data_IF_964597976246
#
_entry.id   IF_964597976246
#
_cell.length_a   1.000
_cell.length_b   1.000
_cell.length_c   1.000
_cell.angle_alpha   90.00
_cell.angle_beta   90.00
_cell.angle_gamma   90.00
#
_symmetry.space_group_name_H-M   'P 1'
#
loop_
_entity.id
_entity.type
_entity.pdbx_description
1 polymer ?
#
# COMPACT_ATOMS: atom_id res chain seq x y z
N UNK A 1 12.41 21.29 16.82
CA UNK A 1 10.83 21.85 17.12
C UNK A 1 9.83 22.54 15.77
N UNK A 2 10.65 23.23 15.42
CA UNK A 2 9.97 23.64 13.99
C UNK A 2 9.02 22.68 12.98
N UNK A 3 9.85 22.02 12.23
CA UNK A 3 9.34 20.93 11.53
C UNK A 3 8.47 19.87 12.41
N UNK A 4 8.33 19.22 13.74
CA UNK A 4 7.56 19.02 14.80
C UNK A 4 6.65 19.17 15.03
N UNK A 5 6.43 20.50 14.95
CA UNK A 5 4.80 21.19 15.39
C UNK A 5 4.27 21.24 14.19
N UNK A 6 5.13 21.45 12.75
CA UNK A 6 4.32 21.56 12.02
C UNK A 6 4.13 19.97 11.05
N UNK A 7 4.29 19.37 11.49
CA UNK A 7 4.07 17.50 11.22
C UNK A 7 2.48 17.20 12.23
N UNK A 8 2.73 18.13 13.79
CA UNK A 8 1.65 17.78 14.55
C UNK A 8 0.31 18.72 14.39
N UNK A 9 0.47 19.80 13.67
CA UNK A 9 -0.41 20.84 13.36
C UNK A 9 -0.83 20.20 11.93
N UNK A 10 -0.77 19.53 11.27
CA UNK A 10 -0.73 18.60 9.92
C UNK A 10 -1.66 17.75 10.18
N UNK A 11 -0.93 16.63 11.09
CA UNK A 11 -1.62 15.88 11.55
C UNK A 11 -3.10 16.37 12.29
N UNK A 12 -3.43 17.30 12.69
CA UNK A 12 -5.11 17.84 13.54
C UNK A 12 -5.91 17.98 12.48
N UNK A 13 -5.29 19.16 11.66
CA UNK A 13 -6.51 20.01 11.03
C UNK A 13 -6.54 18.73 9.75
N UNK A 14 -8.32 18.61 9.50
CA UNK A 14 -9.32 18.19 8.56
C UNK A 14 -8.41 18.06 6.66
N UNK A 15 -7.73 17.51 6.14
CA UNK A 15 -7.15 17.64 4.73
C UNK A 15 -8.31 17.01 3.96
N UNK A 16 -8.71 17.95 3.34
CA UNK A 16 -9.49 17.49 1.72
C UNK A 16 -8.80 17.53 0.50
N UNK A 17 -8.96 16.21 -0.08
CA UNK A 17 -8.29 16.06 -1.32
C UNK A 17 -9.38 15.53 -2.74
N UNK A 18 -9.12 15.21 -3.59
CA UNK A 18 -9.61 14.82 -5.12
C UNK A 18 -9.58 13.68 -4.58
N UNK A 19 -8.91 12.63 -4.67
CA UNK A 19 -8.90 11.40 -4.54
C UNK A 19 -8.48 10.23 -3.76
N UNK A 20 -8.89 9.55 -2.55
CA UNK A 20 -7.89 9.01 -2.20
C UNK A 20 -7.99 7.61 -2.56
N UNK A 21 -6.60 6.28 -2.80
CA UNK A 21 -6.14 5.32 -2.50
C UNK A 21 -5.94 4.65 -1.69
N UNK A 22 -6.59 3.83 -1.09
CA UNK A 22 -6.20 2.67 0.33
C UNK A 22 -6.66 1.25 -0.26
N UNK A 23 -5.30 0.39 -0.18
CA UNK A 23 -5.35 -0.99 -0.37
C UNK A 23 -5.05 -2.14 1.35
N UNK A 24 -4.80 -3.08 0.79
CA UNK A 24 -4.18 -3.92 1.97
C UNK A 24 -4.19 -3.82 3.13
N UNK A 25 -5.96 -3.57 3.02
CA UNK A 25 -6.12 -3.11 5.52
C UNK A 25 -6.17 -4.53 5.68
N UNK A 26 -6.93 -5.63 4.83
CA UNK A 26 -7.13 -6.70 5.86
C UNK A 26 -8.23 -6.68 7.15
N UNK A 27 -8.99 -6.21 7.15
CA UNK A 27 -9.85 -6.17 8.26
C UNK A 27 -10.26 -7.59 8.37
N UNK A 28 -10.29 -8.03 9.80
CA UNK A 28 -10.52 -9.28 10.39
C UNK A 28 -9.45 -10.14 10.49
N UNK A 29 -8.13 -9.49 9.75
CA UNK A 29 -6.79 -9.81 10.50
C UNK A 29 -6.06 -9.46 11.50
N UNK A 30 -5.35 -10.27 12.71
CA UNK A 30 -5.12 -10.01 13.96
C UNK A 30 -4.03 -8.55 13.51
N UNK A 31 -2.75 -8.44 12.49
CA UNK A 31 -2.37 -7.94 12.42
C UNK A 31 -2.80 -6.25 11.54
N UNK A 32 -3.57 -6.42 11.34
CA UNK A 32 -4.72 -5.14 10.56
C UNK A 32 -4.78 -4.19 11.75
N UNK A 33 -4.05 -2.89 11.26
CA UNK A 33 -4.14 -1.82 12.13
C UNK A 33 -5.10 -0.96 11.78
N UNK A 34 -6.28 -1.63 12.11
CA UNK A 34 -7.66 -0.78 11.76
C UNK A 34 -7.91 0.19 12.78
N UNK A 35 -7.31 0.73 13.90
CA UNK A 35 -7.12 2.03 14.98
C UNK A 35 -6.55 2.17 13.76
N UNK A 36 -5.56 2.60 13.29
CA UNK A 36 -4.57 3.45 12.31
C UNK A 36 -5.38 4.25 10.88
N UNK A 37 -6.08 3.55 10.59
CA UNK A 37 -6.95 3.56 9.24
C UNK A 37 -8.23 4.29 9.70
N UNK A 38 -9.15 4.18 11.11
CA UNK A 38 -9.66 4.66 11.49
C UNK A 38 -9.76 6.42 11.76
N UNK A 39 -8.47 6.40 12.48
CA UNK A 39 -8.01 7.76 12.87
C UNK A 39 -7.73 8.34 11.43
N UNK A 40 -7.18 8.19 10.98
CA UNK A 40 -6.45 8.84 9.62
C UNK A 40 -7.76 8.81 8.59
N UNK A 41 -9.00 8.39 8.67
CA UNK A 41 -10.32 8.41 7.49
C UNK A 41 -10.73 9.80 8.51
N UNK A 42 -10.75 9.98 10.01
CA UNK A 42 -11.39 11.31 10.89
C UNK A 42 -10.43 12.17 10.38
N UNK A 43 -9.49 12.44 9.99
CA UNK A 43 -8.35 13.59 9.16
C UNK A 43 -7.97 14.03 7.95
N UNK A 44 -8.60 12.87 7.13
CA UNK A 44 -8.58 12.69 6.04
C UNK A 44 -9.89 12.53 5.01
N UNK A 45 -10.72 13.82 4.53
CA UNK A 45 -11.66 13.48 3.70
C UNK A 45 -11.61 13.69 2.00
N UNK A 46 -12.20 13.14 1.47
CA UNK A 46 -11.83 13.45 -0.30
C UNK A 46 -13.46 13.42 -1.06
N UNK A 47 -12.73 13.75 -2.22
CA UNK A 47 -14.24 13.72 -3.40
C UNK A 47 -14.37 12.33 -3.60
N UNK A 48 -13.73 11.21 -4.01
CA UNK A 48 -13.37 10.43 -4.20
C UNK A 48 -12.69 9.36 -3.19
N UNK A 49 -13.10 7.99 -2.78
CA UNK A 49 -12.20 7.22 -1.99
C UNK A 49 -12.37 5.81 -3.06
N UNK A 50 -10.86 4.85 -3.41
CA UNK A 50 -10.64 3.94 -4.23
C UNK A 50 -9.85 3.18 -3.24
N UNK A 51 -10.74 1.94 -2.69
CA UNK A 51 -10.15 0.99 -1.99
C UNK A 51 -9.56 -0.10 -3.15
N UNK A 52 -8.31 -0.30 -2.97
CA UNK A 52 -7.50 -0.99 -4.01
C UNK A 52 -7.15 -2.50 -3.99
N UNK A 53 -8.28 -3.12 -3.42
CA UNK A 53 -8.12 -4.71 -3.15
C UNK A 53 -7.92 -4.76 -1.34
N UNK A 54 -8.34 -5.86 -1.21
CA UNK A 54 -7.68 -6.15 0.09
C UNK A 54 -8.33 -5.77 1.23
N UNK A 55 -9.36 -5.33 1.53
CA UNK A 55 -9.79 -4.27 2.44
C UNK A 55 -10.41 -5.30 3.98
N UNK A 56 -10.86 -6.13 3.47
CA UNK A 56 -11.31 -7.70 3.94
C UNK A 56 -10.62 -9.13 4.01
N UNK A 57 -9.81 -9.27 4.93
CA UNK A 57 -9.40 -10.69 4.88
C UNK A 57 -10.55 -12.01 5.19
N UNK A 58 -10.87 -11.68 3.90
CA UNK A 58 -12.10 -12.87 3.82
C UNK A 58 -10.99 -14.55 4.14
N UNK A 59 -10.47 -14.71 3.96
CA UNK A 59 -9.07 -16.00 4.17
C UNK A 59 -8.98 -16.21 5.63
N UNK A 60 -9.00 -15.19 6.32
CA UNK A 60 -8.21 -15.60 8.01
C UNK A 60 -9.98 -15.65 8.52
N UNK A 61 -10.91 -15.14 7.92
CA UNK A 61 -12.26 -14.92 8.60
C UNK A 61 -12.75 -16.09 8.82
N UNK A 62 -12.49 -16.77 7.15
CA UNK A 62 -13.06 -17.96 7.12
C UNK A 62 -12.57 -19.38 7.75
N UNK A 63 -11.14 -18.99 8.15
CA UNK A 63 -10.32 -20.16 9.26
C UNK A 63 -10.21 -19.51 10.62
N UNK A 64 -10.58 -18.34 11.29
CA UNK A 64 -10.71 -18.07 12.38
C UNK A 64 -11.37 -16.98 11.87
N UNK A 65 -12.74 -16.75 13.27
CA UNK A 65 -13.73 -15.54 13.27
C UNK A 65 -12.81 -14.56 14.05
N UNK A 66 -12.30 -13.34 13.55
CA UNK A 66 -11.69 -12.32 14.57
C UNK A 66 -12.19 -11.12 14.26
N UNK A 67 -13.45 -10.62 14.59
CA UNK A 67 -14.03 -9.16 13.99
C UNK A 67 -14.19 -8.07 15.32
N UNK A 68 -12.98 -7.67 15.93
CA UNK A 68 -12.97 -6.53 17.06
C UNK A 68 -13.86 -5.26 16.41
N UNK A 69 -14.56 -4.71 17.24
CA UNK A 69 -15.40 -3.38 17.29
C UNK A 69 -14.93 -2.49 16.18
N UNK A 70 -12.93 -1.93 16.15
CA UNK A 70 -12.91 -1.16 15.28
C UNK A 70 -12.85 -1.78 13.62
N UNK A 71 -13.27 -2.84 13.66
CA UNK A 71 -13.15 -3.33 12.22
C UNK A 71 -14.70 -2.86 11.78
N UNK A 72 -16.01 -2.74 12.16
CA UNK A 72 -16.82 -2.04 11.89
C UNK A 72 -16.84 -0.80 12.30
N UNK A 73 -16.12 0.10 13.05
CA UNK A 73 -16.20 1.06 12.83
C UNK A 73 -15.39 2.04 11.83
N UNK A 74 -14.56 1.42 10.87
CA UNK A 74 -13.42 1.55 9.42
C UNK A 74 -14.91 1.33 8.76
N UNK A 75 -15.87 0.41 8.81
CA UNK A 75 -16.80 0.38 7.78
C UNK A 75 -17.67 1.00 7.54
N UNK A 76 -18.05 1.33 9.15
CA UNK A 76 -19.07 2.35 9.40
C UNK A 76 -18.91 3.81 9.02
N UNK A 77 -17.48 4.54 9.07
CA UNK A 77 -16.62 5.60 8.70
C UNK A 77 -16.73 5.54 7.27
N UNK A 78 -16.27 4.50 6.69
CA UNK A 78 -16.50 4.62 5.00
C UNK A 78 -17.84 4.72 4.54
N UNK A 79 -18.81 4.31 5.06
CA UNK A 79 -19.85 4.03 4.48
C UNK A 79 -21.31 5.57 4.77
N UNK A 80 -20.36 6.33 6.15
CA UNK A 80 -20.78 7.69 7.00
C UNK A 80 -20.25 8.66 5.24
N UNK A 81 -19.29 8.57 4.98
CA UNK A 81 -18.32 9.16 3.92
C UNK A 81 -19.00 9.19 2.56
N UNK A 82 -19.84 7.78 2.12
CA UNK A 82 -20.15 7.60 1.20
C UNK A 82 -21.86 8.51 1.19
N UNK A 83 -22.59 8.48 2.26
CA UNK A 83 -23.96 8.85 2.01
C UNK A 83 -23.91 10.72 2.19
N UNK A 84 -22.43 11.28 3.04
CA UNK A 84 -22.03 12.96 2.64
C UNK A 84 -22.06 13.25 1.38
N UNK A 85 -21.53 12.28 0.19
CA UNK A 85 -21.54 13.07 -0.89
C UNK A 85 -20.09 12.04 -1.49
N UNK A 86 -19.34 11.74 -0.62
CA UNK A 86 -17.94 11.08 -0.99
C UNK A 86 -18.40 9.74 -1.77
N UNK A 87 -17.73 9.75 -3.38
CA UNK A 87 -18.01 8.29 -4.21
C UNK A 87 -17.13 7.31 -3.76
N UNK A 88 -16.99 6.27 -3.31
CA UNK A 88 -16.84 5.04 -3.01
C UNK A 88 -16.71 4.07 -3.82
N UNK A 89 -15.04 3.69 -4.42
CA UNK A 89 -15.08 2.46 -5.56
C UNK A 89 -14.36 1.27 -4.64
N UNK A 90 -14.58 0.36 -4.64
CA UNK A 90 -13.97 -0.96 -4.07
C UNK A 90 -13.61 -1.87 -5.38
N UNK A 91 -12.23 -2.06 -5.53
CA UNK A 91 -11.51 -2.75 -6.66
C UNK A 91 -11.32 -4.54 -5.67
N UNK A 92 -11.85 -5.24 -5.86
CA UNK A 92 -11.88 -6.69 -5.32
C UNK A 92 -10.03 -7.07 -5.28
N UNK A 93 -9.31 -7.53 -4.28
CA UNK A 93 -8.16 -8.38 -4.56
C UNK A 93 -8.27 -9.71 -4.19
N UNK A 94 -7.43 -10.42 -3.73
CA UNK A 94 -7.61 -12.12 -3.46
C UNK A 94 -7.48 -12.21 -2.01
N UNK A 95 -8.18 -11.79 -1.42
CA UNK A 95 -8.07 -11.92 0.30
C UNK A 95 -10.02 -11.47 0.35
N UNK A 96 -10.41 -10.94 -0.40
CA UNK A 96 -11.47 -10.26 -0.21
C UNK A 96 -12.63 -10.59 -1.67
N UNK A 97 -12.45 -11.94 -2.68
CA UNK A 97 -12.55 -12.61 -4.04
C UNK A 97 -13.81 -12.33 -4.03
N UNK A 98 -14.57 -12.71 -2.87
CA UNK A 98 -16.16 -13.01 -2.32
C UNK A 98 -16.99 -11.70 -3.19
N UNK A 99 -16.23 -10.55 -3.00
CA UNK A 99 -16.59 -9.36 -3.78
C UNK A 99 -16.67 -9.34 -5.20
N UNK A 100 -15.66 -10.04 -5.82
CA UNK A 100 -15.60 -10.36 -7.71
C UNK A 100 -16.55 -10.72 -7.91
N UNK A 101 -17.67 -11.90 -7.43
CA UNK A 101 -19.05 -12.13 -7.87
C UNK A 101 -19.96 -11.51 -8.24
N UNK A 102 -19.76 -9.73 -7.71
CA UNK A 102 -20.58 -9.15 -7.31
C UNK A 102 -20.47 -7.85 -7.96
N UNK A 103 -20.01 -7.57 -9.16
CA UNK A 103 -19.69 -6.44 -10.24
C UNK A 103 -21.15 -6.01 -10.16
N UNK A 104 -21.13 -4.43 -9.86
CA UNK A 104 -22.18 -3.49 -10.25
C UNK A 104 -23.24 -3.44 -8.84
N UNK A 105 -23.19 -3.97 -7.92
CA UNK A 105 -24.06 -3.87 -6.18
C UNK A 105 -23.28 -2.88 -6.03
N UNK A 106 -24.24 -1.87 -5.84
CA UNK A 106 -23.88 -0.79 -4.69
C UNK A 106 -24.40 -0.99 -3.07
N UNK A 107 -23.67 -1.49 -2.48
CA UNK A 107 -23.98 -2.00 -0.93
C UNK A 107 -23.68 -0.37 -0.65
N UNK A 108 -24.49 0.19 0.50
CA UNK A 108 -24.82 1.44 1.01
C UNK A 108 -23.75 2.44 -0.09
N UNK A 109 -23.71 2.74 -1.14
CA UNK A 109 -23.33 3.63 -1.79
C UNK A 109 -21.77 3.02 -2.03
N UNK A 110 -21.00 2.15 -2.23
CA UNK A 110 -19.79 1.87 -2.49
C UNK A 110 -20.18 0.80 -4.06
N UNK A 111 -19.72 1.49 -4.48
CA UNK A 111 -19.38 0.54 -6.05
C UNK A 111 -18.09 -0.18 -6.36
N UNK A 112 -18.85 -1.27 -6.51
CA UNK A 112 -17.81 -2.49 -6.80
C UNK A 112 -17.79 -2.85 -8.27
N UNK A 113 -16.23 -2.68 -8.66
CA UNK A 113 -15.45 -2.61 -10.08
C UNK A 113 -14.40 -3.94 -10.18
N UNK A 114 -13.74 -4.08 -10.84
CA UNK A 114 -12.85 -5.13 -10.89
C UNK A 114 -11.57 -4.45 -11.04
N UNK A 115 -11.79 -2.91 -12.19
CA UNK A 115 -10.69 -2.56 -12.53
C UNK A 115 -11.11 -1.02 -12.83
N UNK A 116 -10.52 -0.20 -12.74
CA UNK A 116 -11.13 1.09 -13.59
C UNK A 116 -9.96 2.22 -14.07
N UNK A 117 -10.21 2.59 -14.89
CA UNK A 117 -9.81 3.97 -15.84
C UNK A 117 -9.61 5.07 -14.46
N UNK A 118 -8.96 5.81 -13.89
CA UNK A 118 -9.27 7.01 -13.76
C UNK A 118 -8.50 8.07 -14.00
N UNK A 119 -8.77 9.21 -14.31
CA UNK A 119 -8.19 10.94 -15.02
C UNK A 119 -7.87 11.25 -13.35
N UNK A 120 -6.74 11.45 -14.38
CA UNK A 120 -5.77 12.55 -13.37
C UNK A 120 -6.20 13.90 -13.74
N UNK A 121 -6.22 14.76 -12.36
CA UNK A 121 -5.94 16.51 -12.27
C UNK A 121 -5.06 16.85 -12.97
N UNK A 122 -4.07 15.76 -13.46
CA UNK A 122 -2.80 16.64 -14.05
C UNK A 122 -3.07 15.79 -15.56
N UNK A 123 -3.98 15.79 -15.97
CA UNK A 123 -4.62 15.67 -17.25
C UNK A 123 -3.84 13.88 -17.93
N UNK A 124 -3.52 12.88 -17.06
CA UNK A 124 -3.10 11.45 -17.12
C UNK A 124 -4.33 10.30 -17.11
N UNK A 125 -3.98 9.58 -17.29
CA UNK A 125 -5.08 8.02 -16.51
C UNK A 125 -4.19 7.15 -16.35
N UNK A 126 -4.67 6.75 -15.31
CA UNK A 126 -4.37 5.60 -14.49
C UNK A 126 -5.48 4.59 -14.15
N UNK A 127 -4.75 3.51 -14.86
CA UNK A 127 -4.93 2.55 -14.54
C UNK A 127 -5.03 1.93 -13.17
N UNK A 128 -6.30 1.86 -12.59
CA UNK A 128 -6.49 0.80 -11.01
C UNK A 128 -6.41 -0.62 -10.94
N UNK A 129 -6.06 -1.16 -10.38
CA UNK A 129 -6.41 -2.88 -9.95
C UNK A 129 -5.66 -3.08 -8.75
N UNK A 130 -5.86 -3.96 -8.48
CA UNK A 130 -5.23 -4.42 -6.92
C UNK A 130 -3.25 -5.29 -6.99
N UNK A 131 -3.77 -6.16 -8.27
CA UNK A 131 -2.51 -6.93 -8.71
C UNK A 131 -2.47 -8.11 -8.98
N UNK A 132 -3.01 -9.14 -7.42
CA UNK A 132 -3.20 -10.28 -7.61
C UNK A 132 -3.22 -11.29 -9.20
N UNK A 133 -3.89 -10.63 -9.82
CA UNK A 133 -3.76 -11.20 -11.40
C UNK A 133 -2.53 -11.75 -11.49
N UNK A 134 -1.29 -11.00 -11.61
CA UNK A 134 -0.43 -11.12 -12.32
C UNK A 134 0.52 -11.99 -11.20
N UNK A 135 0.26 -12.33 -10.50
CA UNK A 135 0.96 -13.15 -9.25
C UNK A 135 1.90 -14.25 -9.85
N UNK A 136 0.66 -15.55 -10.76
CA UNK A 136 1.77 -16.35 -11.60
C UNK A 136 2.67 -15.89 -12.53
N UNK A 137 2.17 -14.65 -13.17
CA UNK A 137 3.39 -14.51 -14.41
C UNK A 137 4.45 -14.11 -13.48
N UNK A 138 4.40 -13.42 -12.50
CA UNK A 138 5.81 -12.89 -11.76
C UNK A 138 6.26 -14.21 -11.07
N UNK A 139 5.62 -15.16 -10.87
CA UNK A 139 6.58 -16.72 -10.03
C UNK A 139 6.91 -17.16 -11.39
N UNK A 140 6.40 -17.30 -12.64
CA UNK A 140 7.03 -17.95 -14.02
C UNK A 140 7.95 -17.18 -14.30
N UNK A 141 8.44 -16.07 -14.31
CA UNK A 141 9.50 -15.08 -14.72
C UNK A 141 10.27 -14.92 -13.64
N UNK A 142 10.12 -15.22 -12.53
CA UNK A 142 11.19 -15.51 -11.32
C UNK A 142 11.97 -17.12 -11.64
N UNK A 143 11.02 -17.96 -11.75
CA UNK A 143 11.45 -19.32 -11.71
C UNK A 143 12.52 -19.46 -13.43
N UNK A 144 11.94 -18.72 -14.52
CA UNK A 144 12.52 -18.73 -15.57
C UNK A 144 14.25 -17.93 -15.44
N UNK A 145 14.30 -16.77 -14.65
CA UNK A 145 15.67 -16.29 -14.54
C UNK A 145 16.03 -16.69 -13.12
N UNK A 146 15.83 -17.39 -12.39
CA UNK A 146 16.58 -18.36 -11.74
C UNK A 146 16.97 -19.36 -12.25
N UNK A 147 16.15 -20.13 -13.07
CA UNK A 147 16.80 -21.44 -14.06
C UNK A 147 18.17 -20.96 -15.01
N UNK A 148 18.21 -19.63 -15.22
CA UNK A 148 19.23 -18.89 -15.89
C UNK A 148 20.40 -18.78 -14.83
N UNK A 149 20.11 -17.66 -13.84
CA UNK A 149 21.13 -17.69 -12.55
C UNK A 149 21.77 -18.93 -12.57
N UNK A 150 20.84 -20.02 -12.37
CA UNK A 150 21.70 -21.35 -11.66
C UNK A 150 22.39 -22.07 -12.64
N UNK A 151 21.99 -21.83 -13.91
CA UNK A 151 23.05 -22.11 -15.23
C UNK A 151 23.96 -21.70 -14.89
N UNK A 152 24.25 -20.52 -14.87
CA UNK A 152 25.13 -19.78 -15.23
C UNK A 152 26.07 -19.81 -13.97
N UNK A 153 25.36 -19.88 -12.45
CA UNK A 153 26.39 -20.17 -11.15
C UNK A 153 26.65 -21.62 -11.08
N UNK A 154 25.96 -22.47 -11.88
CA UNK A 154 26.50 -24.16 -11.95
C UNK A 154 27.53 -24.09 -12.92
N UNK A 155 27.61 -23.30 -14.07
CA UNK A 155 28.92 -23.04 -15.05
C UNK A 155 29.78 -22.39 -14.68
N UNK A 156 29.47 -21.75 -13.94
CA UNK A 156 30.73 -20.98 -12.47
C UNK A 156 31.55 -21.86 -12.09
N UNK A 157 30.26 -22.21 -10.98
CA UNK A 157 30.75 -23.80 -10.03
C UNK A 157 31.53 -24.76 -10.42
N UNK A 158 31.01 -25.00 -11.51
CA UNK A 158 31.48 -26.68 -12.25
C UNK A 158 33.16 -25.65 -12.79
N UNK A 159 33.12 -24.74 -13.27
CA UNK A 159 34.76 -23.90 -13.65
C UNK A 159 35.49 -24.35 -12.41
N UNK A 160 35.08 -23.79 -11.25
CA UNK A 160 35.78 -23.52 -9.95
C UNK A 160 35.58 -24.73 -9.33
N UNK A 161 34.95 -25.81 -9.37
CA UNK A 161 35.20 -27.31 -9.24
C UNK A 161 36.15 -28.19 -9.49
N UNK A 162 36.03 -27.98 -10.93
CA UNK A 162 37.10 -28.45 -11.81
C UNK A 162 38.84 -28.10 -11.59
N UNK A 163 38.22 -26.78 -11.03
CA UNK A 163 39.62 -25.86 -10.43
C UNK A 163 40.14 -26.09 -9.29
N UNK A 164 39.13 -26.75 -8.18
CA UNK A 164 39.23 -26.90 -6.83
C UNK A 164 39.28 -28.17 -6.43
N UNK A 165 38.00 -29.14 -7.02
CA UNK A 165 38.65 -30.88 -7.51
C UNK A 165 40.15 -31.12 -7.58
N UNK A 166 40.75 -30.30 -8.03
CA UNK A 166 42.60 -29.83 -8.27
C UNK A 166 43.02 -29.48 -7.39
N UNK A 167 41.88 -28.47 -6.34
CA UNK A 167 43.18 -27.82 -5.19
C UNK A 167 42.65 -28.70 -4.02
N UNK A 168 41.96 -30.12 -3.78
CA UNK A 168 41.98 -31.04 -2.85
C UNK A 168 40.97 -31.06 -2.02
N UNK A 169 40.71 -32.08 -1.66
CA UNK A 169 40.29 -32.69 0.24
C UNK A 169 39.97 -31.53 1.13
N UNK A 170 38.26 -31.70 1.31
CA UNK A 170 38.27 -31.43 2.57
C UNK A 170 37.19 -29.93 2.97
N UNK A 171 36.27 -30.30 3.18
CA UNK A 171 34.97 -28.96 2.70
C UNK A 171 34.98 -27.84 3.77
N UNK A 172 34.60 -26.50 3.51
CA UNK A 172 34.19 -25.53 4.82
C UNK A 172 32.56 -25.43 5.07
N UNK A 173 32.49 -24.74 5.74
CA UNK A 173 31.81 -23.28 6.63
C UNK A 173 30.65 -23.09 5.81
N UNK A 174 29.65 -22.89 6.50
CA UNK A 174 28.09 -22.35 6.29
C UNK A 174 27.81 -20.73 7.09
N UNK A 175 27.02 -20.06 6.41
CA UNK A 175 26.87 -18.64 6.80
C UNK A 175 25.52 -18.53 6.70
N UNK A 176 24.75 -17.49 8.22
CA UNK A 176 23.70 -16.90 8.02
C UNK A 176 23.48 -16.05 7.33
N UNK A 177 24.64 -15.26 7.00
CA UNK A 177 24.52 -14.05 6.45
C UNK A 177 24.10 -13.90 5.03
N UNK A 178 25.17 -14.75 4.20
CA UNK A 178 24.67 -15.68 3.34
C UNK A 178 23.42 -15.62 2.85
N UNK A 179 22.62 -16.49 3.60
CA UNK A 179 21.04 -16.85 3.93
C UNK A 179 20.23 -15.03 3.96
N UNK A 180 20.31 -14.63 4.92
CA UNK A 180 19.88 -13.17 4.80
C UNK A 180 20.36 -12.32 3.35
N UNK A 181 20.94 -12.44 2.91
CA UNK A 181 21.64 -11.85 1.41
C UNK A 181 20.37 -11.99 0.37
N UNK A 182 21.00 -13.71 0.22
CA UNK A 182 19.79 -13.97 -0.61
C UNK A 182 18.20 -13.66 -0.42
N UNK A 183 17.58 -14.08 0.59
CA UNK A 183 16.28 -13.77 0.98
C UNK A 183 15.80 -12.26 0.47
N UNK A 184 16.85 -11.40 0.69
CA UNK A 184 16.70 -9.93 0.29
C UNK A 184 16.57 -9.81 -0.85
N UNK A 185 17.64 -10.74 -1.66
CA UNK A 185 17.61 -10.50 -3.54
C UNK A 185 16.37 -10.99 -3.69
N UNK A 186 15.85 -11.72 -3.09
CA UNK A 186 15.09 -12.60 -3.77
C UNK A 186 13.55 -11.51 -3.28
N UNK A 187 13.42 -10.86 -2.70
CA UNK A 187 12.12 -10.09 -2.56
C UNK A 187 12.39 -8.91 -3.37
N UNK A 188 13.43 -8.27 -3.69
CA UNK A 188 13.90 -6.86 -4.40
C UNK A 188 14.15 -7.59 -5.84
N UNK A 189 14.04 -8.88 -6.03
CA UNK A 189 13.45 -9.26 -7.82
C UNK A 189 12.20 -9.43 -8.11
N UNK A 190 11.66 -9.58 -6.80
CA UNK A 190 10.48 -9.60 -6.63
C UNK A 190 9.47 -8.40 -6.71
N UNK A 191 9.40 -7.71 -6.34
CA UNK A 191 9.15 -6.19 -6.06
C UNK A 191 9.19 -5.79 -7.84
N UNK A 192 10.88 -5.41 -8.29
CA UNK A 192 10.76 -5.00 -9.09
C UNK A 192 10.15 -6.07 -10.37
N UNK A 193 9.79 -7.07 -10.32
CA UNK A 193 9.23 -8.05 -11.55
C UNK A 193 8.00 -7.81 -11.92
N UNK A 194 7.18 -7.31 -10.63
CA UNK A 194 5.74 -7.25 -10.29
C UNK A 194 6.06 -6.22 -10.69
N UNK A 195 6.93 -5.01 -10.26
CA UNK A 195 6.15 -3.33 -10.92
C UNK A 195 6.71 -3.33 -12.53
N UNK A 196 7.12 -4.12 -12.94
CA UNK A 196 7.01 -4.66 -14.53
C UNK A 196 5.97 -4.87 -15.00
N UNK A 197 5.96 -5.50 -14.76
CA UNK A 197 4.12 -6.52 -15.02
C UNK A 197 3.20 -5.76 -15.33
N UNK A 198 3.07 -5.06 -13.98
CA UNK A 198 2.18 -4.04 -13.94
C UNK A 198 2.34 -2.70 -14.50
N UNK A 199 3.24 -1.84 -14.98
CA UNK A 199 3.45 -1.14 -15.61
C UNK A 199 2.97 -1.48 -17.00
N UNK A 200 3.62 -2.49 -17.36
CA UNK A 200 3.09 -3.07 -19.29
C UNK A 200 2.19 -3.13 -19.02
N UNK A 201 1.31 -3.86 -18.00
CA UNK A 201 -0.24 -3.87 -18.22
C UNK A 201 -0.84 -2.51 -18.47
N UNK A 202 -0.65 -1.17 -17.90
CA UNK A 202 -1.00 0.01 -17.91
C UNK A 202 -1.10 0.67 -18.85
N UNK A 203 0.38 0.24 -19.77
CA UNK A 203 0.76 0.45 -21.23
C UNK A 203 -0.15 -0.14 -22.26
N UNK A 204 -0.19 -1.77 -22.06
CA UNK A 204 -1.44 -1.76 -22.71
C UNK A 204 -2.89 -1.59 -23.19
N UNK A 205 -3.09 -1.24 -21.73
CA UNK A 205 -4.60 -0.67 -21.57
C UNK A 205 -4.50 0.64 -21.94
N UNK A 206 -3.03 1.72 -22.69
CA UNK A 206 -3.47 3.03 -23.05
C UNK A 206 -3.45 4.34 -21.97
N UNK A 207 -3.37 3.61 -20.46
CA UNK A 207 -2.79 4.36 -19.49
C UNK A 207 -1.27 5.18 -19.14
N UNK A 208 -1.33 6.15 -18.37
CA UNK A 208 0.10 7.10 -18.55
C UNK A 208 0.67 6.36 -16.72
N UNK A 209 -0.37 5.65 -16.26
CA UNK A 209 0.40 5.35 -14.69
C UNK A 209 -0.40 4.14 -14.36
N UNK A 210 -0.20 3.47 -13.08
CA UNK A 210 -1.18 2.53 -12.60
C UNK A 210 -1.16 2.91 -10.73
N UNK A 211 -2.23 2.40 -10.38
CA UNK A 211 -2.49 2.93 -9.16
C UNK A 211 -2.94 0.89 -8.42
N UNK A 212 -1.91 0.73 -7.91
CA UNK A 212 -2.14 -0.67 -6.93
C UNK A 212 -1.36 -0.90 -5.81
N UNK A 213 -2.53 -1.94 -5.42
CA UNK A 213 -1.74 -2.59 -3.96
C UNK A 213 -1.01 -3.98 -3.88
N UNK A 214 -1.42 -5.19 -3.12
CA UNK A 214 -0.90 -5.80 -3.15
C UNK A 214 0.37 -6.75 -2.27
N UNK A 215 1.48 -6.13 -3.16
CA UNK A 215 2.86 -6.39 -2.37
C UNK A 215 3.77 -5.37 -1.37
N UNK A 216 2.49 -4.67 -0.70
CA UNK A 216 3.00 -4.05 0.38
C UNK A 216 4.35 -2.90 0.38
N UNK A 217 4.53 -2.48 -0.77
CA UNK A 217 5.77 -1.85 -0.93
C UNK A 217 4.97 -0.29 -1.26
N UNK A 218 4.68 0.56 -0.41
CA UNK A 218 4.51 2.18 -0.41
C UNK A 218 5.32 2.64 -1.55
N UNK A 219 4.92 3.25 -2.48
CA UNK A 219 5.84 4.06 -3.52
C UNK A 219 5.50 4.56 -4.60
N UNK A 220 5.86 5.80 -4.65
CA UNK A 220 5.45 6.87 -6.05
C UNK A 220 7.23 6.80 -6.64
N UNK A 221 6.87 5.94 -8.32
CA UNK A 221 8.13 6.11 -8.80
C UNK A 221 7.26 6.42 -10.65
N UNK A 222 8.27 6.69 -11.59
CA UNK A 222 8.21 6.57 -12.97
C UNK A 222 9.17 5.33 -12.89
N UNK A 223 8.88 4.60 -14.00
CA UNK A 223 9.37 3.38 -14.82
C UNK A 223 8.97 2.90 -16.24
N UNK A 224 9.63 3.34 -16.50
CA UNK A 224 9.80 2.97 -18.25
C UNK A 224 9.21 4.11 -19.15
N UNK A 225 8.50 5.14 -18.41
CA UNK A 225 7.83 6.49 -18.70
C UNK A 225 6.57 5.74 -18.29
N UNK A 226 6.30 4.81 -17.58
CA UNK A 226 5.02 4.59 -16.55
C UNK A 226 5.05 5.35 -15.28
N UNK A 227 3.84 6.42 -14.82
CA UNK A 227 3.79 6.41 -13.14
C UNK A 227 3.20 5.12 -12.18
N UNK A 228 4.21 3.94 -12.05
CA UNK A 228 4.17 3.79 -11.16
C UNK A 228 3.54 3.65 -9.76
N UNK A 229 2.11 3.91 -8.85
CA UNK A 229 2.11 4.13 -7.62
C UNK A 229 1.87 2.73 -7.10
N UNK A 230 1.55 2.55 -5.65
CA UNK A 230 1.80 1.58 -4.67
C UNK A 230 1.26 1.90 -3.21
N UNK A 231 -0.02 1.75 -2.94
CA UNK A 231 -0.34 2.41 -2.02
C UNK A 231 -0.19 2.06 -0.12
N UNK A 232 1.14 0.70 -0.11
CA UNK A 232 1.73 0.10 0.71
C UNK A 232 0.20 -1.09 1.56
N UNK A 233 0.36 -0.85 2.39
CA UNK A 233 -0.70 -1.28 3.25
C UNK A 233 -0.93 -1.17 4.98
N UNK A 234 -1.97 -1.07 5.67
CA UNK A 234 -2.08 -0.99 7.21
C UNK A 234 -2.34 -2.04 7.49
N UNK A 235 -0.49 -2.46 7.64
CA UNK A 235 -0.11 -3.69 8.69
C UNK A 235 1.02 -3.31 8.93
N UNK A 236 2.08 -2.97 8.13
CA UNK A 236 3.22 -2.27 8.18
C UNK A 236 3.06 -1.35 7.81
N UNK A 237 3.35 -0.84 6.91
CA UNK A 237 3.51 0.67 6.29
C UNK A 237 2.57 1.47 6.97
N UNK A 238 1.25 1.29 6.96
CA UNK A 238 0.46 2.41 7.60
C UNK A 238 0.24 3.43 6.75
N UNK A 239 -0.06 3.12 5.16
CA UNK A 239 0.30 4.11 3.71
C UNK A 239 -1.38 4.68 3.52
N UNK A 240 -1.38 6.05 2.62
CA UNK A 240 -2.26 5.81 1.70
C UNK A 240 -2.19 6.85 0.33
N UNK A 241 -2.48 6.82 -0.54
CA UNK A 241 -2.01 7.99 -1.45
C UNK A 241 -3.53 8.28 -1.44
N UNK A 242 -2.49 10.19 -2.07
CA UNK A 242 -3.67 10.96 -2.02
C UNK A 242 -3.44 11.62 -3.14
N UNK A 243 -4.26 11.73 -3.90
CA UNK A 243 -4.06 13.51 -5.05
C UNK A 243 -4.45 14.55 -4.92
N UNK A 244 -4.63 15.36 -4.74
CA UNK A 244 -4.61 16.61 -4.43
C UNK A 244 -5.12 17.12 -5.71
N UNK A 245 -6.10 18.15 -5.61
CA UNK A 245 -6.75 19.27 -6.68
C UNK A 245 -6.11 19.40 -7.56
N UNK A 246 -4.64 19.52 -7.77
CA UNK A 246 -3.98 20.39 -8.79
C UNK A 246 -3.31 18.93 -9.35
N UNK A 247 -3.67 18.15 -9.15
CA UNK A 247 -3.06 16.61 -9.60
C UNK A 247 -1.60 15.84 -9.18
N UNK A 248 -1.18 16.25 -8.13
CA UNK A 248 0.03 16.18 -7.54
C UNK A 248 -0.24 14.83 -6.51
N UNK A 249 0.18 13.96 -6.98
CA UNK A 249 -0.01 12.81 -5.97
C UNK A 249 1.19 12.74 -4.01
N UNK A 250 0.62 12.09 -3.19
CA UNK A 250 1.10 12.29 -1.98
C UNK A 250 1.13 10.65 -1.45
N UNK A 251 2.21 10.37 -1.26
CA UNK A 251 2.60 9.41 -0.45
C UNK A 251 1.92 9.24 1.06
N UNK A 252 0.98 9.49 1.51
CA UNK A 252 0.72 9.96 3.48
C UNK A 252 1.06 8.36 4.00
N UNK A 253 1.94 8.71 5.13
CA UNK A 253 2.15 7.92 6.07
C UNK A 253 1.82 7.98 7.51
N UNK A 254 0.59 6.95 8.09
CA UNK A 254 -0.07 7.06 8.93
C UNK A 254 0.00 6.34 10.53
N UNK A 255 1.06 6.73 10.96
CA UNK A 255 1.98 5.46 12.31
C UNK A 255 2.03 6.33 13.80
N UNK A 256 1.15 7.39 13.87
CA UNK A 256 0.87 7.99 15.13
C UNK A 256 -0.15 8.31 14.82
N UNK A 257 -1.47 7.89 16.24
CA UNK A 257 -2.28 8.31 16.23
C UNK A 257 -2.65 9.78 16.40
N UNK A 258 -3.76 10.57 15.89
CA UNK A 258 -3.68 12.18 16.75
C UNK A 258 -4.24 12.15 17.69
N UNK A 259 -4.67 11.29 18.33
CA UNK A 259 -5.22 11.18 19.73
C UNK A 259 -4.13 11.18 20.62
N UNK A 260 -3.08 10.63 20.48
CA UNK A 260 -1.64 10.47 21.26
C UNK A 260 -0.64 11.28 21.24
N UNK A 261 -0.62 12.39 20.11
CA UNK A 261 -0.18 13.32 20.28
C UNK A 261 -0.52 14.48 21.38
N UNK A 262 0.68 14.73 22.24
CA UNK A 262 0.43 15.37 23.27
C UNK A 262 -0.31 16.73 22.86
N UNK A 263 -1.19 16.95 23.64
CA UNK A 263 -1.76 18.94 23.35
C UNK A 263 -1.14 19.75 23.39
N UNK A 264 0.18 19.98 22.61
CA UNK A 264 0.87 21.12 22.87
C UNK A 264 0.07 22.85 22.89
N UNK A 265 -1.21 22.40 22.73
CA UNK A 265 -2.06 23.93 22.70
C UNK A 265 -2.51 24.05 24.14
N UNK A 266 -2.44 23.28 25.18
CA UNK A 266 -2.45 23.41 27.02
C UNK A 266 -1.90 24.69 27.33
N UNK A 267 -0.41 24.87 26.69
CA UNK A 267 0.36 25.46 27.37
C UNK A 267 0.56 27.06 27.10
N UNK A 268 0.13 26.90 25.80
CA UNK A 268 0.04 28.39 24.75
C UNK A 268 -1.55 29.03 25.64
N UNK A 269 -2.62 28.44 26.00
CA UNK A 269 -3.95 28.71 26.37
C UNK A 269 -3.79 29.19 27.77
N UNK A 270 -2.74 28.97 28.48
CA UNK A 270 -2.18 29.31 29.85
C UNK A 270 -1.33 30.44 30.10
N UNK A 271 -0.58 30.77 28.87
CA UNK A 271 0.19 31.87 28.80
C UNK A 271 -0.29 33.26 28.36
N UNK A 272 -1.78 32.79 27.89
CA UNK A 272 -2.07 33.89 26.67
C UNK A 272 -3.40 34.27 27.64
N UNK A 273 -3.79 33.90 28.90
CA UNK A 273 -4.97 33.79 29.70
C UNK A 273 -3.75 34.77 31.17
N UNK A 274 -2.48 34.90 31.26
CA UNK A 274 -1.65 34.84 32.28
C UNK A 274 -1.12 36.30 31.56
N UNK A 275 -1.33 36.75 30.22
CA UNK A 275 -0.93 38.31 30.11
C UNK A 275 -1.66 39.17 31.20
N UNK A 276 -0.96 40.28 31.58
CA UNK A 276 -1.55 40.87 32.36
C UNK A 276 -2.24 42.17 31.16
N UNK A 277 -3.60 42.42 31.81
CA UNK A 277 -4.16 43.31 31.18
C UNK A 277 -3.70 44.54 32.17
N UNK A 278 -2.67 45.42 31.02
CA UNK A 278 -1.83 46.73 31.85
C UNK A 278 -2.43 47.60 30.41
N UNK A 279 -3.07 48.64 31.56
CA UNK A 279 -3.79 49.58 31.08
C UNK A 279 -3.20 50.85 30.01
#
# INVERSE_FOLDING_TARGET
MGHERQLVKDMMEPRHFRTLFISDVHLGSKAAKADFLLDFLRYHEADTIVLVGDIVDGWRLKRSWYWPQVCNDVVQKLLRKARKGTRVVYIPGNHDEFLRDFPGMHFGGIEVVERMMHDGADGKKYLILHGDEFDVVVRNARLLAYLGDWAYDTAIRINILLAAVRRRLGMPYWSFSAWAKLQVKHAVNFIGEFERVVAEEARKSGADGVICGHIHHAVIQDKDGIRYINTGDWVESCTAVAEHQDGTFELITWRTLASTVPALTAVEREEAELAPQAA
#
